data_IF_851670695753
#
_entry.id   IF_851670695753
#
_cell.length_a   1.000
_cell.length_b   1.000
_cell.length_c   1.000
_cell.angle_alpha   90.00
_cell.angle_beta   90.00
_cell.angle_gamma   90.00
#
_symmetry.space_group_name_H-M   'P 1'
#
loop_
_entity.id
_entity.type
_entity.pdbx_description
1 polymer ?
#
# COMPACT_ATOMS: atom_id res chain seq x y z
N UNK A 1 3.17 -31.56 7.18
CA UNK A 1 3.08 -29.52 7.48
C UNK A 1 1.84 -29.52 7.55
N UNK A 2 1.64 -28.46 8.78
CA UNK A 2 0.07 -28.36 9.61
C UNK A 2 -0.08 -27.28 8.34
N UNK A 3 -1.30 -27.39 7.75
CA UNK A 3 -1.59 -26.50 6.47
C UNK A 3 -2.52 -25.48 7.15
N UNK A 4 -2.05 -24.32 6.57
CA UNK A 4 -2.54 -23.35 6.66
C UNK A 4 -4.40 -23.14 6.35
N UNK A 5 -5.07 -22.74 7.39
CA UNK A 5 -6.37 -22.79 7.56
C UNK A 5 -6.94 -21.76 6.26
N UNK A 6 -7.92 -21.94 5.74
CA UNK A 6 -8.84 -21.65 4.60
C UNK A 6 -8.46 -19.27 4.58
N UNK A 7 -9.17 -19.34 6.13
CA UNK A 7 -8.93 -18.30 6.69
C UNK A 7 -7.74 -17.40 6.53
N UNK A 8 -6.81 -17.90 6.82
CA UNK A 8 -5.20 -18.00 7.17
C UNK A 8 -4.59 -16.93 5.51
N UNK A 9 -4.62 -18.67 4.62
CA UNK A 9 -4.86 -18.27 3.22
C UNK A 9 -5.25 -17.43 2.39
N UNK A 10 -6.67 -16.79 2.76
CA UNK A 10 -7.47 -15.99 2.33
C UNK A 10 -6.63 -14.53 2.98
N UNK A 11 -6.64 -14.42 4.19
CA UNK A 11 -5.57 -13.01 4.50
C UNK A 11 -4.20 -12.95 4.08
N UNK A 12 -3.41 -13.82 3.81
CA UNK A 12 -2.33 -13.75 3.21
C UNK A 12 -2.78 -13.03 1.28
N UNK A 13 -3.88 -13.51 0.90
CA UNK A 13 -4.31 -13.05 -0.45
C UNK A 13 -4.03 -11.83 0.12
N UNK A 14 -4.85 -11.10 1.20
CA UNK A 14 -4.93 -10.04 1.19
C UNK A 14 -3.43 -9.27 1.09
N UNK A 15 -2.38 -9.78 2.15
CA UNK A 15 -1.15 -8.93 2.16
C UNK A 15 -0.93 -8.63 0.98
N UNK A 16 -0.81 -10.01 0.05
CA UNK A 16 -0.08 -9.96 -1.40
C UNK A 16 -0.43 -8.89 -2.24
N UNK A 17 -1.97 -8.88 -2.19
CA UNK A 17 -2.57 -8.16 -3.34
C UNK A 17 -2.23 -6.54 -2.80
N UNK A 18 -2.20 -6.36 -1.56
CA UNK A 18 -1.90 -5.03 -1.14
C UNK A 18 -0.52 -4.47 -1.39
N UNK A 19 0.44 -5.13 -1.35
CA UNK A 19 1.86 -5.41 -1.38
C UNK A 19 1.87 -5.19 -2.90
N UNK A 20 1.27 -5.88 -4.18
CA UNK A 20 1.44 -5.59 -5.76
C UNK A 20 0.70 -4.48 -5.90
N UNK A 21 -0.32 -3.60 -5.26
CA UNK A 21 -0.91 -2.59 -5.18
C UNK A 21 0.07 -1.39 -4.60
N UNK A 22 0.74 -1.65 -3.67
CA UNK A 22 1.65 -0.88 -3.34
C UNK A 22 2.87 -0.14 -4.51
N UNK A 23 3.34 -1.53 -4.92
CA UNK A 23 4.56 -1.48 -5.72
C UNK A 23 4.29 -0.59 -6.89
N UNK A 24 3.33 -1.45 -7.75
CA UNK A 24 2.06 -0.69 -8.55
C UNK A 24 2.03 0.93 -8.46
N UNK A 25 1.53 1.66 -7.20
CA UNK A 25 1.25 2.84 -6.68
C UNK A 25 2.69 3.79 -6.85
N UNK A 26 4.02 3.11 -6.09
CA UNK A 26 5.23 3.46 -6.50
C UNK A 26 5.86 3.65 -8.05
N UNK A 27 4.88 2.56 -9.11
CA UNK A 27 5.58 2.75 -10.47
C UNK A 27 4.91 4.18 -11.04
N UNK A 28 3.66 4.38 -10.59
CA UNK A 28 2.80 5.20 -11.58
C UNK A 28 3.32 6.67 -10.70
N UNK A 29 3.79 6.25 -9.92
CA UNK A 29 4.24 7.91 -9.27
C UNK A 29 4.96 8.31 -9.61
N UNK A 30 6.46 7.41 -10.52
CA UNK A 30 7.84 7.51 -10.85
C UNK A 30 7.72 7.75 -12.40
N UNK A 31 6.25 7.12 -12.68
CA UNK A 31 6.18 7.36 -14.17
C UNK A 31 5.74 8.94 -14.12
N UNK A 32 4.67 9.62 -13.50
CA UNK A 32 4.03 10.75 -13.35
C UNK A 32 5.47 11.60 -13.36
N UNK A 33 6.27 12.03 -12.24
CA UNK A 33 7.61 12.40 -12.01
C UNK A 33 8.31 12.13 -13.26
N UNK A 34 8.54 11.23 -13.84
CA UNK A 34 9.62 11.40 -14.83
C UNK A 34 9.15 12.27 -16.12
N UNK A 35 7.81 11.85 -16.56
CA UNK A 35 7.06 12.63 -17.69
C UNK A 35 6.85 14.65 -17.43
N UNK A 36 6.77 14.50 -16.11
CA UNK A 36 6.52 16.05 -16.18
C UNK A 36 8.04 16.79 -16.19
N UNK A 37 9.00 15.88 -15.79
CA UNK A 37 10.74 16.21 -15.60
C UNK A 37 11.16 16.65 -17.38
N UNK A 38 10.53 15.97 -17.98
CA UNK A 38 10.46 16.07 -19.51
C UNK A 38 10.35 17.65 -20.14
N UNK A 39 9.14 18.10 -19.08
CA UNK A 39 8.66 19.75 -19.25
C UNK A 39 9.24 20.31 -18.35
N UNK A 40 10.34 20.62 -17.90
CA UNK A 40 10.87 21.02 -16.67
C UNK A 40 10.14 21.28 -15.31
N UNK A 41 9.24 20.59 -15.25
CA UNK A 41 8.57 20.69 -13.88
C UNK A 41 8.95 19.51 -13.12
N UNK A 42 10.31 20.55 -12.23
CA UNK A 42 10.89 19.10 -11.54
C UNK A 42 10.00 19.41 -10.01
N UNK A 43 10.03 17.89 -9.22
CA UNK A 43 8.87 17.83 -8.09
C UNK A 43 10.16 17.44 -6.92
N UNK A 44 9.88 18.11 -6.01
CA UNK A 44 10.41 17.20 -4.99
C UNK A 44 9.91 15.81 -4.54
N UNK A 45 10.80 15.05 -3.72
CA UNK A 45 10.44 13.62 -3.85
C UNK A 45 9.55 13.32 -2.63
N UNK A 46 8.52 12.39 -2.99
CA UNK A 46 7.67 11.93 -1.72
C UNK A 46 6.37 11.53 -2.32
N UNK A 47 5.24 10.80 -2.03
CA UNK A 47 4.48 10.53 -2.12
C UNK A 47 3.35 11.67 -2.07
N UNK A 48 2.99 12.40 -0.53
CA UNK A 48 2.26 13.68 -0.49
C UNK A 48 2.68 14.52 -1.75
N UNK A 49 3.70 14.91 -2.41
CA UNK A 49 4.04 16.24 -3.12
C UNK A 49 3.52 15.57 -4.43
N UNK A 50 3.49 14.37 -4.97
CA UNK A 50 3.23 13.86 -6.37
C UNK A 50 1.33 14.22 -6.20
N UNK A 51 0.91 13.31 -5.02
CA UNK A 51 -0.83 13.81 -4.99
C UNK A 51 -0.81 14.99 -5.10
N UNK A 52 -0.25 16.44 -4.77
CA UNK A 52 -0.64 17.65 -4.85
C UNK A 52 -0.10 17.91 -6.35
N UNK A 53 0.98 17.16 -6.95
CA UNK A 53 1.29 17.78 -8.76
C UNK A 53 -0.49 17.07 -9.43
N UNK A 54 -0.88 16.11 -8.88
CA UNK A 54 -1.62 15.21 -9.74
C UNK A 54 -3.12 16.05 -9.50
N UNK A 55 -3.38 16.75 -8.16
CA UNK A 55 -4.59 17.66 -7.68
C UNK A 55 -4.41 18.73 -8.68
N UNK A 56 -3.20 19.39 -9.09
CA UNK A 56 -2.57 20.61 -10.18
C UNK A 56 -3.12 20.18 -11.61
N UNK A 57 -2.66 18.78 -12.03
CA UNK A 57 -2.84 18.72 -13.41
C UNK A 57 -4.05 18.60 -13.64
N UNK A 58 -5.46 18.17 -12.73
CA UNK A 58 -6.78 18.61 -12.68
C UNK A 58 -7.47 19.12 -12.97
N UNK A 59 -6.68 20.32 -12.37
CA UNK A 59 -6.56 22.29 -12.48
C UNK A 59 -6.58 22.35 -13.84
N UNK A 60 -7.52 23.01 -14.59
CA UNK A 60 -7.34 23.64 -15.77
C UNK A 60 -6.39 24.77 -16.21
N UNK A 61 -5.70 25.25 -15.24
CA UNK A 61 -4.31 26.07 -15.28
C UNK A 61 -3.59 25.93 -14.43
N UNK A 62 -3.75 24.53 -13.65
CA UNK A 62 -2.66 24.57 -12.25
C UNK A 62 -1.23 24.07 -12.62
N UNK A 63 -1.11 23.29 -14.19
CA UNK A 63 0.46 23.20 -14.81
C UNK A 63 0.26 23.61 -15.67
N UNK A 64 1.05 24.35 -16.90
CA UNK A 64 1.42 24.42 -18.08
C UNK A 64 1.93 23.47 -19.09
N UNK A 65 1.35 22.46 -19.50
CA UNK A 65 1.80 21.64 -20.39
C UNK A 65 0.76 21.11 -21.55
N UNK A 66 1.18 20.71 -22.91
CA UNK A 66 0.81 20.47 -23.85
C UNK A 66 -0.24 19.60 -23.98
N UNK A 67 -1.55 20.19 -24.58
CA UNK A 67 -2.68 19.37 -24.24
C UNK A 67 -2.44 17.63 -24.41
N UNK A 68 -1.90 16.98 -25.12
CA UNK A 68 -1.37 15.37 -25.32
C UNK A 68 -0.72 14.93 -24.01
N UNK A 69 -0.23 15.57 -23.58
CA UNK A 69 1.10 15.27 -22.53
C UNK A 69 0.15 15.32 -21.40
N UNK A 70 -0.81 16.31 -21.08
CA UNK A 70 -2.15 16.56 -19.84
C UNK A 70 -2.95 15.55 -20.42
N UNK A 71 -3.32 15.16 -21.37
CA UNK A 71 -4.57 14.00 -21.24
C UNK A 71 -4.01 12.89 -20.19
N UNK A 72 -2.35 12.55 -20.84
CA UNK A 72 -1.68 11.11 -20.63
C UNK A 72 -1.32 11.03 -19.36
N UNK A 73 -0.83 12.27 -18.36
CA UNK A 73 -0.70 12.26 -16.89
C UNK A 73 -1.88 12.28 -16.47
N UNK A 74 -2.99 12.58 -17.19
CA UNK A 74 -4.55 12.39 -16.29
C UNK A 74 -5.24 11.49 -16.16
N UNK A 75 -4.74 10.75 -17.26
CA UNK A 75 -4.61 8.97 -17.58
C UNK A 75 -4.26 8.25 -16.28
N UNK A 76 -2.90 8.88 -16.07
CA UNK A 76 -2.02 8.41 -14.97
C UNK A 76 -2.52 8.65 -13.35
N UNK A 77 -2.89 9.85 -13.28
CA UNK A 77 -2.97 10.48 -12.08
C UNK A 77 -4.59 9.40 -11.48
N UNK A 78 -5.84 9.59 -12.72
CA UNK A 78 -6.78 8.43 -11.98
C UNK A 78 -6.50 7.25 -11.60
N UNK A 79 -5.15 7.10 -12.33
CA UNK A 79 -4.70 5.22 -12.17
C UNK A 79 -4.43 5.14 -10.61
N UNK A 80 -3.68 6.55 -10.22
CA UNK A 80 -3.05 6.68 -9.16
C UNK A 80 -4.13 6.38 -8.04
N UNK A 81 -5.05 7.44 -8.07
CA UNK A 81 -6.76 7.94 -7.11
C UNK A 81 -6.79 5.97 -7.05
N UNK A 82 -7.34 5.65 -8.17
CA UNK A 82 -8.19 4.33 -7.98
C UNK A 82 -7.35 3.58 -7.26
N UNK A 83 -5.84 3.49 -7.15
CA UNK A 83 -4.78 2.37 -6.59
C UNK A 83 -4.85 2.65 -5.14
N UNK A 84 -4.61 3.73 -4.56
CA UNK A 84 -4.76 4.42 -3.58
C UNK A 84 -6.32 3.42 -2.65
N UNK A 85 -7.48 3.66 -3.65
CA UNK A 85 -8.76 3.53 -3.22
C UNK A 85 -8.56 1.85 -2.70
N UNK A 86 -8.35 1.15 -3.60
CA UNK A 86 -8.02 -0.23 -3.35
C UNK A 86 -7.24 -0.74 -2.40
N UNK A 87 -6.29 -0.17 -2.28
CA UNK A 87 -4.91 -0.42 -1.04
C UNK A 87 -5.87 0.12 0.33
N UNK A 88 -6.78 0.81 0.26
CA UNK A 88 -7.61 1.03 1.35
C UNK A 88 -8.43 0.02 1.15
N UNK A 89 -9.23 -0.26 0.52
CA UNK A 89 -9.97 -1.05 0.68
C UNK A 89 -9.67 -2.35 1.48
N UNK A 90 -8.39 -3.04 0.53
CA UNK A 90 -7.76 -4.07 1.31
C UNK A 90 -7.12 -4.14 3.05
N UNK A 91 -7.03 -2.57 3.17
CA UNK A 91 -6.34 -2.23 4.95
C UNK A 91 -7.96 -2.34 5.71
N UNK A 92 -8.90 -1.59 5.12
CA UNK A 92 -9.72 -1.84 5.96
C UNK A 92 -10.38 -3.75 6.28
N UNK A 93 -10.23 -4.70 5.03
CA UNK A 93 -10.84 -6.07 5.58
C UNK A 93 -9.50 -6.45 6.39
N UNK A 94 -8.14 -5.99 6.53
CA UNK A 94 -7.15 -6.48 7.38
C UNK A 94 -7.40 -6.14 8.53
N UNK A 95 -8.03 -4.76 8.58
CA UNK A 95 -8.33 -4.02 10.21
C UNK A 95 -9.56 -5.23 10.71
N UNK A 96 -10.65 -5.33 9.80
CA UNK A 96 -11.97 -6.03 10.04
C UNK A 96 -11.35 -7.43 10.77
N UNK A 97 -10.50 -8.03 9.82
CA UNK A 97 -9.86 -9.33 10.71
C UNK A 97 -9.10 -9.11 11.63
N UNK A 98 -8.04 -8.23 12.04
CA UNK A 98 -7.50 -8.22 13.15
C UNK A 98 -8.45 -7.80 14.39
N UNK A 99 -9.60 -7.04 13.84
CA UNK A 99 -10.62 -6.80 15.08
C UNK A 99 -10.93 -8.10 15.70
N UNK A 100 -10.98 -9.34 14.99
CA UNK A 100 -11.82 -10.58 15.14
C UNK A 100 -9.98 -11.59 16.15
N UNK A 101 -9.15 -11.16 15.52
CA UNK A 101 -7.49 -12.10 15.52
C UNK A 101 -7.42 -11.77 16.77
N UNK A 102 -7.22 -12.90 18.27
CA UNK A 102 -6.46 -12.19 19.19
C UNK A 102 -4.73 -12.47 19.30
N UNK A 103 -4.16 -13.26 18.70
CA UNK A 103 -2.68 -13.37 18.36
C UNK A 103 -2.55 -11.72 17.26
N UNK A 104 -3.17 -11.23 16.77
CA UNK A 104 -2.80 -9.91 16.06
C UNK A 104 -2.70 -9.18 17.04
N UNK A 105 -4.11 -8.89 17.73
CA UNK A 105 -4.33 -7.90 18.67
C UNK A 105 -3.02 -7.93 19.59
N UNK A 106 -2.81 -8.88 20.03
CA UNK A 106 -1.44 -9.02 21.33
C UNK A 106 -0.29 -8.63 20.00
N UNK A 107 0.13 -9.12 18.95
CA UNK A 107 1.38 -8.73 18.28
C UNK A 107 1.24 -6.46 18.15
N UNK A 108 0.05 -6.34 17.51
CA UNK A 108 0.20 -4.81 17.65
C UNK A 108 0.38 -4.14 19.23
N UNK A 109 0.45 -4.64 20.35
CA UNK A 109 1.01 -4.27 21.60
C UNK A 109 2.31 -3.85 21.38
N UNK A 110 3.65 -4.80 20.31
CA UNK A 110 4.95 -4.69 20.44
C UNK A 110 5.17 -3.23 20.22
N UNK A 111 6.04 -2.24 20.55
CA UNK A 111 6.55 -1.05 19.98
C UNK A 111 6.92 -1.27 18.99
N UNK A 112 6.57 -0.23 17.78
CA UNK A 112 7.07 -0.55 16.64
C UNK A 112 6.13 -1.85 15.17
N UNK A 113 5.21 -2.30 16.12
CA UNK A 113 4.45 -3.02 15.92
C UNK A 113 3.25 -2.36 15.08
N UNK A 114 3.02 -2.30 14.09
CA UNK A 114 1.58 -1.56 13.29
C UNK A 114 0.70 -2.91 12.79
N UNK A 115 -0.54 -2.49 12.82
CA UNK A 115 -1.78 -3.86 11.82
C UNK A 115 -1.16 -4.55 10.92
N UNK A 116 -0.78 -4.07 10.38
CA UNK A 116 -0.96 -4.64 8.70
C UNK A 116 0.60 -5.51 9.72
N UNK A 117 1.70 -5.26 10.10
CA UNK A 117 2.67 -6.05 10.36
C UNK A 117 1.95 -7.13 11.56
N UNK A 118 0.78 -7.15 12.51
CA UNK A 118 0.85 -7.51 12.78
C UNK A 118 -0.32 -8.84 12.62
N UNK A 119 -1.21 -8.80 11.15
CA UNK A 119 -1.68 -8.92 10.45
C UNK A 119 -0.99 -10.35 10.02
N UNK A 120 0.34 -9.72 9.60
CA UNK A 120 1.00 -10.50 8.69
C UNK A 120 1.87 -11.52 9.37
N UNK A 121 2.13 -11.17 10.86
CA UNK A 121 2.97 -12.19 11.53
C UNK A 121 1.77 -13.47 12.18
N UNK A 122 0.65 -12.81 12.65
CA UNK A 122 -0.45 -13.59 12.83
C UNK A 122 -1.13 -14.58 11.98
N UNK A 123 -0.88 -14.14 10.83
CA UNK A 123 -1.43 -15.45 9.70
C UNK A 123 0.10 -16.48 8.99
N UNK A 124 1.10 -15.74 9.37
CA UNK A 124 2.44 -16.24 9.01
C UNK A 124 3.02 -17.46 10.12
N UNK A 125 2.41 -17.50 11.49
CA UNK A 125 2.90 -18.48 12.43
C UNK A 125 2.21 -19.45 11.97
N UNK A 126 1.92 -20.57 11.91
CA UNK A 126 1.80 -21.64 11.66
C UNK A 126 1.10 -22.53 13.44
N UNK A 127 1.77 -22.22 14.13
CA UNK A 127 2.01 -22.91 15.40
C UNK A 127 2.93 -21.97 16.06
N UNK A 128 2.61 -21.22 17.20
CA UNK A 128 3.22 -20.84 17.68
C UNK A 128 4.42 -20.98 18.81
N UNK A 129 4.24 -22.46 19.37
CA UNK A 129 4.85 -23.34 20.10
C UNK A 129 6.01 -23.82 19.69
N UNK A 130 6.39 -23.20 18.04
CA UNK A 130 7.47 -23.36 17.59
C UNK A 130 8.50 -22.75 17.92
N UNK A 131 8.24 -21.99 19.02
CA UNK A 131 8.88 -20.75 18.89
C UNK A 131 9.48 -20.82 20.60
N UNK A 132 10.68 -21.46 20.82
CA UNK A 132 10.64 -21.32 22.75
C UNK A 132 10.75 -20.01 22.89
N UNK A 133 10.43 -19.09 22.61
CA UNK A 133 11.18 -17.61 22.84
C UNK A 133 10.57 -16.83 22.03
N UNK A 134 9.96 -15.42 22.43
CA UNK A 134 10.21 -14.22 21.89
C UNK A 134 11.11 -13.71 21.39
N UNK A 135 12.62 -13.94 21.54
CA UNK A 135 13.86 -13.71 21.26
C UNK A 135 14.25 -14.69 19.64
N UNK A 136 13.04 -15.62 19.82
CA UNK A 136 13.46 -16.79 19.00
C UNK A 136 12.35 -16.40 17.45
N UNK A 137 11.97 -15.94 18.09
CA UNK A 137 10.90 -15.13 16.96
C UNK A 137 10.86 -13.82 16.16
N UNK A 138 11.27 -13.23 17.14
CA UNK A 138 12.19 -11.41 16.65
C UNK A 138 13.51 -12.01 15.82
#
# INVERSE_FOLDING_TARGET
>A
MPVKTEEQQSVLVLHRSRDLLMRQRIMVLNAIRAQLAEFGIITAQGPGKVAALVRRLQEPDGLTLPAIARFALLALGRQLEHLAEEIRSIERQLQAWHRQNAASQRLETIPGVGIITATALAVSVPDPSVFRSGRQFA
#
